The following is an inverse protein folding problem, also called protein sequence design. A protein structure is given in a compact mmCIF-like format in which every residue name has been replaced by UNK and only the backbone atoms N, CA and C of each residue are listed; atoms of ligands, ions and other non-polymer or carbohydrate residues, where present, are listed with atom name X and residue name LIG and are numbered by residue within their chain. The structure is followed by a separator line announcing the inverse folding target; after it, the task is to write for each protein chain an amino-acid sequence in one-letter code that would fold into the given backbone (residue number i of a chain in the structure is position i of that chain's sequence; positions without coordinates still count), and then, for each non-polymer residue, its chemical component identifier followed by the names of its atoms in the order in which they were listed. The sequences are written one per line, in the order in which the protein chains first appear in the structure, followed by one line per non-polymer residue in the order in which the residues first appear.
data_IF_832884337463
#
_entry.id   IF_832884337463
#
_cell.length_a   1.000
_cell.length_b   1.000
_cell.length_c   1.000
_cell.angle_alpha   90.00
_cell.angle_beta   90.00
_cell.angle_gamma   90.00
#
_symmetry.space_group_name_H-M   'P 1'
#
loop_
_entity.id
_entity.type
_entity.pdbx_description
1 polymer ?
#
# COMPACT_ATOMS: atom_id res chain seq x y z
N UNK A 1 21.01 45.16 16.52
CA UNK A 1 20.16 44.18 16.68
C UNK A 1 21.06 42.79 17.17
N UNK A 2 21.56 42.09 17.97
CA UNK A 2 22.62 41.06 17.85
C UNK A 2 22.39 39.81 17.80
N UNK A 3 23.13 39.43 16.66
CA UNK A 3 22.81 37.99 15.76
C UNK A 3 24.05 36.83 17.39
N UNK A 4 23.21 36.35 17.88
CA UNK A 4 23.72 35.28 18.76
C UNK A 4 24.53 33.70 17.65
N UNK A 5 25.69 34.19 17.23
CA UNK A 5 26.15 32.78 16.34
C UNK A 5 26.91 31.82 17.20
N UNK A 6 25.72 30.35 17.54
CA UNK A 6 26.48 29.54 17.82
C UNK A 6 27.67 28.79 17.35
N UNK A 7 29.09 27.74 17.88
CA UNK A 7 30.49 27.87 17.11
C UNK A 7 30.10 27.08 16.53
N UNK A 8 28.89 26.31 16.06
CA UNK A 8 28.82 25.53 14.71
C UNK A 8 28.22 25.70 14.09
N UNK A 9 29.21 26.06 12.41
CA UNK A 9 28.72 26.87 11.41
C UNK A 9 27.27 26.39 10.44
N UNK A 10 26.16 25.64 11.48
CA UNK A 10 25.18 25.17 10.65
C UNK A 10 23.68 26.14 11.38
N UNK A 11 23.09 26.96 9.77
CA UNK A 11 22.22 27.25 10.67
C UNK A 11 20.97 26.72 10.67
N UNK A 12 19.95 27.19 11.50
CA UNK A 12 18.72 26.20 11.88
C UNK A 12 17.85 26.32 10.46
N UNK A 13 18.37 27.02 9.80
CA UNK A 13 16.83 26.81 7.79
C UNK A 13 17.89 25.88 7.54
N UNK A 14 18.96 25.33 7.55
CA UNK A 14 19.74 24.39 6.80
C UNK A 14 19.38 23.00 7.08
N UNK A 15 19.17 22.91 8.42
CA UNK A 15 18.50 21.44 9.12
C UNK A 15 16.85 21.01 9.15
N UNK A 16 16.14 22.16 8.43
CA UNK A 16 14.97 21.58 8.29
C UNK A 16 14.40 21.99 6.61
N UNK A 17 15.57 22.19 5.84
CA UNK A 17 15.77 21.74 4.42
C UNK A 17 16.31 20.43 4.19
N UNK A 18 16.89 20.22 5.25
CA UNK A 18 17.69 18.34 5.02
C UNK A 18 16.44 17.84 5.63
N UNK A 19 15.92 17.71 6.43
CA UNK A 19 14.80 16.63 7.18
C UNK A 19 13.89 16.96 6.18
N UNK A 20 13.27 17.66 5.59
CA UNK A 20 12.15 17.99 4.05
C UNK A 20 12.66 17.03 3.26
N UNK A 21 14.01 16.94 2.75
CA UNK A 21 14.64 15.94 1.43
C UNK A 21 14.50 14.82 2.22
N UNK A 22 14.03 14.60 2.78
CA UNK A 22 14.61 13.03 3.37
C UNK A 22 13.25 11.65 3.95
N UNK A 23 12.31 12.61 3.96
CA UNK A 23 10.86 12.28 4.23
C UNK A 23 9.41 12.69 3.53
N UNK A 24 9.20 11.57 2.15
CA UNK A 24 7.79 12.26 1.69
C UNK A 24 7.07 11.87 3.13
N UNK A 25 6.45 12.88 3.32
CA UNK A 25 5.34 12.38 4.50
C UNK A 25 4.23 11.67 3.83
N UNK A 26 3.84 10.65 4.89
CA UNK A 26 2.64 9.85 4.59
C UNK A 26 1.56 10.28 3.59
N UNK A 27 1.68 11.35 3.49
CA UNK A 27 0.34 12.34 3.03
C UNK A 27 1.05 12.42 1.31
N UNK A 28 2.57 12.91 1.47
CA UNK A 28 2.25 13.38 0.04
C UNK A 28 2.53 11.54 -0.57
N UNK A 29 3.01 10.84 0.27
CA UNK A 29 2.56 9.42 -0.86
C UNK A 29 1.94 9.09 -1.14
N UNK A 30 0.89 9.19 -0.50
CA UNK A 30 -0.58 9.10 -0.31
C UNK A 30 -0.95 9.44 -1.81
N UNK A 31 -0.86 10.70 -1.74
CA UNK A 31 -1.61 11.75 -2.65
C UNK A 31 -0.87 11.73 -4.14
N UNK A 32 0.42 11.40 -4.19
CA UNK A 32 1.04 10.87 -5.24
C UNK A 32 0.92 9.68 -6.25
N UNK A 33 0.69 8.49 -5.37
CA UNK A 33 0.29 6.78 -5.41
C UNK A 33 -0.74 7.12 -6.09
N UNK A 34 -2.24 7.89 -5.25
CA UNK A 34 -3.60 8.20 -6.36
C UNK A 34 -3.55 9.10 -7.16
N UNK A 35 -2.58 10.19 -7.49
CA UNK A 35 -2.37 10.63 -8.53
C UNK A 35 -1.99 9.73 -10.14
N UNK A 36 -0.77 9.18 -9.77
CA UNK A 36 -0.14 7.96 -10.37
C UNK A 36 -1.77 6.99 -10.99
N UNK A 37 -2.77 6.46 -10.12
CA UNK A 37 -3.46 5.59 -10.81
C UNK A 37 -4.42 6.30 -10.82
N UNK A 38 -4.68 7.92 -10.54
CA UNK A 38 -6.11 9.01 -11.77
C UNK A 38 -5.76 8.83 -13.39
N UNK A 39 -4.40 8.96 -13.09
CA UNK A 39 -3.05 8.87 -15.08
C UNK A 39 -3.73 8.00 -15.31
N UNK A 40 -4.18 6.90 -14.92
CA UNK A 40 -4.60 5.92 -15.60
C UNK A 40 -6.33 5.84 -16.11
N UNK A 41 -6.28 6.89 -16.72
CA UNK A 41 -7.94 6.45 -17.19
C UNK A 41 -8.19 5.64 -18.55
N UNK A 42 -9.58 5.04 -18.85
CA UNK A 42 -9.58 4.26 -20.09
C UNK A 42 -9.27 5.00 -21.08
N UNK A 43 -8.44 4.11 -22.34
CA UNK A 43 -7.64 5.60 -22.92
C UNK A 43 -6.46 6.11 -23.30
N UNK A 44 -6.21 6.00 -22.47
CA UNK A 44 -4.56 7.10 -21.94
C UNK A 44 -3.72 6.17 -22.83
N UNK A 45 -3.81 5.42 -22.81
CA UNK A 45 -2.98 3.88 -24.03
C UNK A 45 -2.51 4.01 -25.35
N UNK A 46 -3.66 5.34 -26.16
CA UNK A 46 -3.54 5.56 -26.78
C UNK A 46 -3.16 7.23 -27.00
N UNK A 47 -1.95 7.74 -27.90
CA UNK A 47 -1.59 9.01 -28.11
C UNK A 47 -2.93 10.09 -28.75
N UNK A 48 -3.46 9.46 -29.19
CA UNK A 48 -4.71 10.23 -29.98
C UNK A 48 -5.65 10.55 -28.65
N UNK A 49 -6.26 9.97 -27.37
CA UNK A 49 -6.77 10.16 -26.94
C UNK A 49 -5.93 10.54 -25.50
N UNK A 50 -4.93 10.50 -25.39
CA UNK A 50 -4.34 11.21 -24.01
C UNK A 50 -4.48 12.40 -24.11
N UNK A 51 -4.48 13.52 -22.79
CA UNK A 51 -4.67 14.58 -22.63
C UNK A 51 -3.50 15.47 -22.98
N UNK A 52 -2.15 14.70 -23.00
CA UNK A 52 -0.64 15.48 -22.44
C UNK A 52 -0.13 14.66 -23.99
N UNK A 53 -0.96 14.15 -24.73
CA UNK A 53 0.21 13.49 -25.90
C UNK A 53 1.17 12.43 -25.49
N UNK A 54 1.08 11.92 -24.24
CA UNK A 54 1.98 10.69 -24.06
C UNK A 54 1.02 9.18 -23.62
N UNK A 55 1.42 8.25 -24.49
CA UNK A 55 0.69 7.25 -24.54
C UNK A 55 1.18 6.65 -23.13
N UNK A 56 0.50 6.20 -21.94
CA UNK A 56 1.30 5.47 -21.02
C UNK A 56 0.25 3.58 -21.18
N UNK A 57 1.20 2.99 -21.45
CA UNK A 57 0.98 1.56 -21.29
C UNK A 57 1.10 0.70 -19.73
N UNK A 58 0.48 0.12 -19.46
CA UNK A 58 0.33 -0.92 -18.61
C UNK A 58 0.46 -2.18 -18.37
N UNK A 59 0.51 -2.89 -19.64
CA UNK A 59 0.01 -3.77 -20.26
C UNK A 59 -1.44 -4.64 -19.54
N UNK A 60 -3.02 -3.99 -19.47
CA UNK A 60 -4.10 -4.46 -19.60
C UNK A 60 -4.20 -5.32 -20.81
N UNK A 61 -5.29 -5.71 -20.92
CA UNK A 61 -6.14 -6.79 -22.17
C UNK A 61 -6.57 -5.22 -22.78
N UNK A 62 -7.22 -4.78 -21.96
CA UNK A 62 -7.97 -3.38 -23.15
C UNK A 62 -7.31 -2.68 -23.53
N UNK A 63 -5.86 -2.51 -23.76
CA UNK A 63 -4.78 -2.12 -24.20
C UNK A 63 -4.26 -2.99 -25.58
N UNK A 64 -4.64 -4.42 -25.84
CA UNK A 64 -4.15 -5.45 -26.99
C UNK A 64 -5.83 -5.35 -28.03
N UNK A 65 -5.40 -4.84 -29.34
CA UNK A 65 -6.53 -4.79 -29.74
C UNK A 65 -7.16 -3.36 -30.74
N UNK A 66 -8.14 -2.96 -31.16
CA UNK A 66 -8.63 -2.08 -31.86
C UNK A 66 -10.11 -1.72 -31.20
N UNK A 67 -10.46 -0.40 -30.77
CA UNK A 67 -11.46 -0.44 -29.41
C UNK A 67 -12.60 -0.27 -30.67
N UNK A 68 -12.44 -0.12 -31.96
CA UNK A 68 -13.65 0.00 -33.05
C UNK A 68 -13.93 -1.87 -33.49
N UNK A 69 -13.19 -2.34 -33.38
CA UNK A 69 -13.46 -3.72 -34.41
C UNK A 69 -13.29 -4.72 -33.29
N UNK A 70 -12.85 -4.46 -32.14
CA UNK A 70 -12.87 -5.91 -31.77
C UNK A 70 -14.04 -5.59 -30.26
N UNK A 71 -14.50 -7.01 -29.46
CA UNK A 71 -15.46 -6.68 -28.81
C UNK A 71 -15.02 -6.07 -27.91
N UNK A 72 -15.66 -4.99 -26.68
CA UNK A 72 -15.08 -4.09 -25.39
C UNK A 72 -14.51 -5.49 -24.50
N UNK A 73 -13.48 -5.56 -24.04
CA UNK A 73 -13.22 -6.05 -22.72
C UNK A 73 -13.01 -4.75 -21.80
N UNK A 74 -13.81 -5.37 -20.30
CA UNK A 74 -13.74 -4.92 -19.29
C UNK A 74 -12.86 -5.46 -18.21
N UNK A 75 -11.29 -4.44 -18.63
CA UNK A 75 -10.02 -4.55 -17.63
C UNK A 75 -10.02 -3.20 -16.88
N UNK A 76 -9.71 -3.51 -15.44
CA UNK A 76 -9.21 -2.11 -14.83
C UNK A 76 -8.40 -2.41 -13.53
N UNK A 77 -7.90 -1.42 -12.74
CA UNK A 77 -7.59 -1.40 -11.47
C UNK A 77 -8.09 -0.27 -10.46
N UNK A 78 -7.98 -0.75 -9.09
CA UNK A 78 -7.73 0.38 -8.49
C UNK A 78 -6.60 0.27 -7.70
N UNK A 79 -6.29 1.00 -6.33
CA UNK A 79 -5.53 1.04 -5.54
C UNK A 79 -6.49 1.64 -4.14
N UNK A 80 -6.46 0.59 -2.98
CA UNK A 80 -6.51 1.22 -1.71
C UNK A 80 -5.14 0.95 -1.22
N UNK A 81 -5.66 1.93 0.26
CA UNK A 81 -4.60 2.29 1.03
C UNK A 81 -4.86 1.32 2.89
N UNK A 82 -3.84 0.56 3.10
CA UNK A 82 -4.60 -0.07 4.63
C UNK A 82 -3.39 0.05 5.23
N UNK A 83 -3.29 0.89 6.64
CA UNK A 83 -2.04 1.17 7.20
C UNK A 83 -0.35 1.49 6.26
N UNK A 84 0.34 0.88 6.50
CA UNK A 84 1.76 0.20 5.40
C UNK A 84 1.39 -0.26 4.52
N UNK A 85 0.24 -0.51 4.09
CA UNK A 85 -0.13 -1.26 3.00
C UNK A 85 -1.23 -0.78 1.92
N UNK A 86 -0.14 -0.98 0.54
CA UNK A 86 -1.02 -0.66 -0.77
C UNK A 86 -1.32 -1.85 -1.53
N UNK A 87 -3.30 -1.91 -1.34
CA UNK A 87 -3.73 -2.91 -2.17
C UNK A 87 -4.42 -2.83 -3.26
N UNK A 88 -3.71 -3.71 -4.18
CA UNK A 88 -3.97 -3.01 -5.71
C UNK A 88 -5.00 -4.37 -5.79
N UNK A 89 -6.30 -3.71 -6.43
CA UNK A 89 -7.69 -4.25 -6.71
C UNK A 89 -7.70 -4.50 -8.35
N UNK A 90 -7.53 -5.40 -8.45
CA UNK A 90 -7.94 -5.65 -10.37
C UNK A 90 -9.37 -6.14 -10.37
N UNK A 91 -9.66 -6.16 -11.84
CA UNK A 91 -11.09 -6.62 -12.22
C UNK A 91 -10.95 -6.89 -14.05
N UNK A 92 -11.15 -8.07 -13.87
CA UNK A 92 -10.93 -8.37 -15.76
C UNK A 92 -12.34 -9.12 -15.55
N UNK A 93 -13.19 -9.31 -16.72
CA UNK A 93 -14.32 -10.28 -17.45
C UNK A 93 -13.39 -10.80 -18.84
N UNK A 94 -13.92 -11.87 -18.98
CA UNK A 94 -13.25 -12.72 -19.95
C UNK A 94 -14.48 -13.81 -20.68
N UNK A 95 -13.72 -14.74 -21.43
CA UNK A 95 -14.69 -15.81 -21.72
C UNK A 95 -14.06 -17.07 -20.33
N UNK A 96 -14.70 -17.73 -20.58
CA UNK A 96 -14.98 -19.20 -19.67
C UNK A 96 -13.77 -19.96 -20.37
N UNK A 97 -13.31 -20.20 -21.44
CA UNK A 97 -12.63 -20.87 -21.78
C UNK A 97 -10.93 -20.34 -21.79
N UNK A 98 -11.00 -18.74 -21.33
CA UNK A 98 -9.62 -18.12 -21.00
C UNK A 98 -9.19 -18.50 -19.71
N UNK A 99 -10.17 -18.29 -18.95
CA UNK A 99 -9.75 -18.89 -17.35
C UNK A 99 -9.63 -20.94 -17.18
N UNK A 100 -9.93 -21.33 -18.19
CA UNK A 100 -9.47 -22.83 -18.37
C UNK A 100 -8.10 -22.91 -19.25
N UNK A 101 -7.51 -21.88 -19.54
CA UNK A 101 -6.03 -21.77 -20.35
C UNK A 101 -5.38 -21.85 -19.36
N UNK A 102 -4.31 -22.92 -19.60
CA UNK A 102 -2.79 -23.53 -18.63
C UNK A 102 -1.97 -22.03 -18.64
N UNK A 103 -1.68 -21.63 -16.98
CA UNK A 103 -1.07 -20.37 -16.82
C UNK A 103 -1.76 -19.36 -16.52
N UNK A 104 -3.51 -19.44 -16.54
CA UNK A 104 -3.95 -17.85 -16.31
C UNK A 104 -3.47 -17.30 -14.92
N UNK A 105 -3.36 -18.02 -13.72
CA UNK A 105 -3.43 -17.68 -12.42
C UNK A 105 -1.81 -16.78 -12.36
N UNK A 106 -0.79 -17.11 -13.44
CA UNK A 106 0.55 -16.62 -13.24
C UNK A 106 0.21 -15.02 -13.96
N UNK A 107 -0.48 -15.60 -15.22
CA UNK A 107 -1.09 -14.17 -15.90
C UNK A 107 -1.41 -12.99 -15.30
N UNK A 108 -2.49 -13.40 -14.32
CA UNK A 108 -3.02 -12.47 -13.57
C UNK A 108 -2.47 -11.69 -12.72
N UNK A 109 -1.34 -12.74 -11.82
CA UNK A 109 -0.37 -12.50 -10.84
C UNK A 109 0.65 -11.31 -11.76
N UNK A 110 1.40 -11.85 -12.86
CA UNK A 110 1.92 -10.88 -13.73
C UNK A 110 1.26 -9.12 -14.22
N UNK A 111 0.22 -9.74 -14.29
CA UNK A 111 -0.51 -8.44 -15.05
C UNK A 111 -0.47 -7.17 -13.37
N UNK A 112 -0.61 -7.84 -12.36
CA UNK A 112 -0.49 -7.22 -11.36
C UNK A 112 0.62 -7.10 -10.49
N UNK A 113 1.44 -7.16 -10.97
CA UNK A 113 2.94 -6.93 -11.41
C UNK A 113 3.32 -5.87 -11.90
N UNK A 114 3.00 -5.88 -12.97
CA UNK A 114 2.61 -4.49 -14.46
C UNK A 114 2.24 -3.48 -13.70
N UNK A 115 1.20 -3.49 -12.97
CA UNK A 115 0.24 -2.40 -12.21
C UNK A 115 1.24 -2.18 -11.13
N UNK A 116 1.92 -2.56 -10.19
CA UNK A 116 2.83 -2.83 -8.95
C UNK A 116 4.08 -1.46 -9.88
N UNK A 117 4.49 -1.74 -11.04
CA UNK A 117 5.86 -1.18 -11.62
C UNK A 117 5.22 0.42 -12.34
N UNK A 118 3.69 -0.04 -12.80
CA UNK A 118 3.34 1.06 -13.42
C UNK A 118 3.24 2.57 -12.42
N UNK A 119 2.70 2.18 -11.22
CA UNK A 119 2.76 3.01 -10.00
C UNK A 119 3.96 3.83 -9.97
N UNK A 120 5.34 2.51 -9.77
CA UNK A 120 6.17 3.20 -9.25
C UNK A 120 6.39 4.37 -10.21
N UNK A 121 7.03 3.91 -11.86
CA UNK A 121 7.62 4.98 -12.22
C UNK A 121 6.61 6.40 -12.34
N UNK A 122 5.00 5.92 -12.47
CA UNK A 122 4.24 7.13 -12.13
C UNK A 122 4.16 8.15 -11.23
N UNK A 123 4.77 7.89 -9.88
CA UNK A 123 4.59 8.24 -9.07
C UNK A 123 6.24 8.59 -8.89
N UNK A 124 6.76 8.55 -9.14
CA UNK A 124 8.63 9.30 -9.78
C UNK A 124 8.12 10.29 -10.63
N UNK A 125 7.53 9.95 -11.85
CA UNK A 125 6.81 11.38 -12.43
C UNK A 125 6.54 12.37 -12.21
N UNK A 126 5.28 11.99 -10.96
CA UNK A 126 4.60 13.17 -10.44
C UNK A 126 5.33 13.80 -8.88
N UNK A 127 5.92 13.11 -8.43
CA UNK A 127 6.54 13.51 -7.08
C UNK A 127 8.09 13.69 -7.34
N UNK A 128 8.75 13.39 -8.24
CA UNK A 128 10.22 13.23 -8.53
C UNK A 128 10.77 12.30 -7.19
N UNK A 129 10.27 11.83 -6.69
CA UNK A 129 10.93 11.10 -5.52
C UNK A 129 10.28 9.56 -6.31
N UNK A 130 11.14 8.38 -5.42
CA UNK A 130 11.31 7.06 -5.48
C UNK A 130 10.53 6.51 -4.40
N UNK A 131 10.17 5.41 -5.04
CA UNK A 131 9.28 3.98 -3.54
C UNK A 131 9.68 2.94 -3.73
N UNK A 132 9.11 1.54 -3.23
CA UNK A 132 9.41 0.75 -3.34
C UNK A 132 8.14 0.09 -2.79
N UNK A 133 7.51 -0.56 -3.83
CA UNK A 133 6.08 -1.49 -3.28
C UNK A 133 6.71 -3.36 -3.62
N UNK A 134 7.30 -3.47 -1.90
CA UNK A 134 7.34 -5.15 -1.92
C UNK A 134 6.01 -6.02 -1.84
N UNK A 135 6.29 -6.84 -2.31
CA UNK A 135 5.14 -7.68 -2.37
C UNK A 135 4.83 -8.28 -1.15
N UNK A 136 3.52 -8.09 -0.19
CA UNK A 136 3.26 -8.88 1.02
C UNK A 136 1.82 -9.94 0.69
N UNK A 137 2.40 -11.27 1.27
CA UNK A 137 1.94 -12.32 0.53
C UNK A 137 1.26 -12.98 -0.58
N UNK A 138 0.74 -13.79 -1.32
CA UNK A 138 0.17 -13.98 -2.37
C UNK A 138 -0.81 -13.33 -3.40
N UNK A 139 -1.00 -13.79 -3.94
CA UNK A 139 -2.04 -12.78 -4.95
C UNK A 139 -3.56 -13.66 -4.88
N UNK A 140 -4.34 -12.98 -4.22
CA UNK A 140 -5.72 -14.32 -4.17
C UNK A 140 -6.63 -13.36 -5.64
N UNK A 141 -7.30 -14.73 -6.21
CA UNK A 141 -7.86 -14.49 -7.50
C UNK A 141 -9.24 -15.42 -7.49
N UNK A 142 -10.02 -14.42 -7.30
CA UNK A 142 -11.84 -14.95 -7.15
C UNK A 142 -12.17 -14.90 -8.81
N UNK A 143 -12.95 -16.00 -9.24
CA UNK A 143 -13.32 -16.64 -10.74
C UNK A 143 -14.76 -16.40 -10.39
N UNK A 144 -15.29 -15.61 -10.79
CA UNK A 144 -16.73 -15.69 -10.84
C UNK A 144 -17.95 -15.68 -11.81
N UNK A 145 -19.09 -16.84 -12.26
CA UNK A 145 -19.52 -16.99 -13.25
C UNK A 145 -20.43 -16.08 -13.31
N UNK A 146 -20.55 -15.34 -14.41
CA UNK A 146 -21.60 -14.31 -14.89
C UNK A 146 -23.10 -15.12 -15.80
N UNK A 147 -22.05 -16.41 -16.63
CA UNK A 147 -23.20 -17.09 -17.40
C UNK A 147 -22.34 -18.20 -17.98
N UNK A 148 -22.69 -19.00 -18.20
CA UNK A 148 -22.13 -19.94 -19.29
C UNK A 148 -21.02 -20.04 -19.94
N UNK A 149 -20.82 -18.34 -20.44
CA UNK A 149 -19.72 -18.13 -21.69
C UNK A 149 -18.99 -17.18 -21.04
N UNK A 150 -19.45 -16.17 -20.24
CA UNK A 150 -18.41 -15.10 -19.41
C UNK A 150 -18.47 -15.71 -18.42
N UNK A 151 -17.37 -15.10 -17.74
CA UNK A 151 -16.59 -15.18 -15.89
C UNK A 151 -16.15 -13.81 -15.76
N UNK A 152 -16.30 -13.05 -14.43
CA UNK A 152 -15.90 -12.16 -13.75
C UNK A 152 -14.89 -12.62 -12.87
N UNK A 153 -13.63 -11.69 -13.18
CA UNK A 153 -12.03 -11.91 -12.35
C UNK A 153 -12.17 -10.95 -11.50
N UNK A 154 -11.94 -11.64 -9.71
CA UNK A 154 -11.15 -10.19 -9.27
C UNK A 154 -10.51 -10.83 -8.52
N UNK A 155 -9.09 -9.78 -8.79
CA UNK A 155 -7.70 -10.35 -8.30
C UNK A 155 -7.38 -8.97 -7.36
N UNK A 156 -7.05 -9.66 -6.29
CA UNK A 156 -6.13 -8.37 -5.41
C UNK A 156 -4.72 -8.63 -5.05
N UNK A 157 -3.58 -7.88 -5.11
CA UNK A 157 -2.16 -8.25 -4.18
C UNK A 157 -1.93 -7.07 -3.54
N UNK A 158 -1.47 -7.47 -1.81
CA UNK A 158 -1.13 -6.54 -1.24
C UNK A 158 0.63 -6.15 -1.19
N UNK A 159 0.92 -4.81 -0.91
CA UNK A 159 2.44 -4.39 -1.31
C UNK A 159 2.46 -3.67 -0.08
N UNK A 160 3.79 -3.59 0.53
CA UNK A 160 4.31 -3.04 1.78
C UNK A 160 4.67 -2.05 0.66
N UNK A 161 4.08 -0.57 1.21
CA UNK A 161 5.20 0.91 1.20
C UNK A 161 5.94 1.19 1.79
N UNK A 162 8.05 1.11 1.32
CA UNK A 162 8.71 1.74 1.99
C UNK A 162 8.70 3.35 1.87
N UNK A 163 9.14 4.34 2.91
CA UNK A 163 9.75 5.20 3.24
C UNK A 163 8.49 6.15 3.52
N UNK A 164 6.94 5.21 4.37
CA UNK A 164 6.37 5.83 4.66
C UNK A 164 6.32 6.09 6.57
N UNK A 165 6.60 7.26 7.20
CA UNK A 165 7.25 7.18 8.39
C UNK A 165 6.34 6.01 9.22
N UNK A 166 6.39 6.12 11.28
CA UNK A 166 5.38 5.33 11.58
C UNK A 166 4.06 5.54 11.86
N UNK A 167 3.74 4.31 10.66
CA UNK A 167 2.26 4.43 10.72
C UNK A 167 2.04 2.82 11.01
N UNK A 168 1.44 3.04 12.03
CA UNK A 168 1.05 1.89 13.07
C UNK A 168 0.13 0.83 11.69
N UNK A 169 1.01 0.04 11.49
CA UNK A 169 0.23 -1.14 10.62
C UNK A 169 -1.22 -1.41 11.46
N UNK A 170 -1.93 -1.92 10.74
CA UNK A 170 -3.13 -1.88 11.54
C UNK A 170 -3.09 -3.21 12.35
N UNK A 171 -2.18 -3.85 12.35
CA UNK A 171 -1.53 -5.53 12.74
C UNK A 171 -1.08 -5.36 13.39
N UNK A 172 -0.61 -4.48 13.72
CA UNK A 172 0.53 -3.99 15.07
C UNK A 172 -0.19 -4.02 16.33
N UNK A 173 -0.69 -4.59 16.65
CA UNK A 173 -0.89 -5.46 17.97
C UNK A 173 0.05 -5.45 18.80
N UNK A 174 1.42 -3.96 19.07
CA UNK A 174 2.06 -4.48 20.58
C UNK A 174 1.37 -6.14 21.05
N UNK A 175 2.02 -6.83 21.28
CA UNK A 175 1.77 -8.27 21.49
C UNK A 175 1.61 -8.04 23.03
N UNK A 176 0.53 -7.65 23.66
CA UNK A 176 -0.24 -7.84 24.44
C UNK A 176 -0.44 -9.28 24.56
N UNK A 177 -0.39 -9.91 23.94
CA UNK A 177 -1.04 -11.55 24.26
C UNK A 177 -1.77 -11.40 25.57
N UNK A 178 -2.94 -12.06 25.55
CA UNK A 178 -3.78 -12.63 26.68
C UNK A 178 -3.61 -12.65 27.68
N UNK A 179 -1.63 -13.60 27.63
CA UNK A 179 -1.64 -14.25 28.44
C UNK A 179 -0.66 -12.86 29.20
N UNK A 180 0.09 -12.11 28.44
CA UNK A 180 0.81 -11.12 29.33
C UNK A 180 -0.51 -10.32 29.76
N UNK A 181 -1.25 -10.04 29.64
CA UNK A 181 -2.21 -9.17 29.65
C UNK A 181 -2.93 -10.14 31.23
N UNK A 182 -3.22 -11.31 31.25
CA UNK A 182 -3.57 -12.23 32.64
C UNK A 182 -2.30 -11.89 33.38
N UNK A 183 -1.31 -11.84 32.95
CA UNK A 183 0.17 -11.82 34.16
C UNK A 183 -0.21 -10.74 34.48
N UNK A 184 -0.06 -9.32 33.85
CA UNK A 184 0.05 -7.69 34.24
C UNK A 184 -1.27 -7.79 35.19
N UNK A 185 -2.45 -8.58 35.05
CA UNK A 185 -3.40 -8.54 35.97
C UNK A 185 -3.05 -9.15 37.35
N UNK A 186 -2.92 -10.14 37.32
CA UNK A 186 -2.05 -11.06 38.45
C UNK A 186 -1.22 -10.05 38.81
N UNK A 187 -0.79 -9.74 38.45
CA UNK A 187 0.72 -8.78 39.20
C UNK A 187 0.24 -7.46 40.15
N UNK A 188 -0.43 -6.92 39.85
CA UNK A 188 -1.21 -5.70 40.30
C UNK A 188 -1.64 -6.05 42.08
N UNK A 189 -1.39 -7.35 42.03
CA UNK A 189 -1.71 -8.50 43.83
C UNK A 189 -0.43 -8.39 44.20
N UNK A 190 0.66 -8.49 43.66
CA UNK A 190 2.24 -8.87 43.91
C UNK A 190 2.85 -7.16 44.60
N UNK A 191 3.69 -7.07 45.32
CA UNK A 191 4.74 -6.22 46.28
C UNK A 191 5.46 -5.94 44.86
N UNK A 192 5.50 -6.50 43.94
CA UNK A 192 7.19 -6.43 42.49
C UNK A 192 6.10 -5.65 41.67
N UNK A 193 4.90 -5.29 41.68
CA UNK A 193 4.66 -4.26 40.16
C UNK A 193 4.98 -2.81 40.33
N UNK A 194 5.25 -2.18 39.13
CA UNK A 194 5.56 -0.71 39.15
C UNK A 194 4.58 -0.21 39.64
N UNK A 195 4.53 0.48 40.80
CA UNK A 195 3.42 1.77 41.44
C UNK A 195 2.45 1.14 42.35
N UNK A 196 2.74 0.15 42.36
CA UNK A 196 1.86 -0.28 43.76
C UNK A 196 2.03 -0.76 45.13
N UNK A 197 1.71 0.09 45.88
CA UNK A 197 2.12 0.38 47.11
C UNK A 197 1.33 -0.94 48.13
N UNK A 198 1.95 -1.67 48.68
CA UNK A 198 1.51 -2.47 50.09
C UNK A 198 0.50 -1.93 50.78
N UNK A 199 -1.08 -2.18 50.52
CA UNK A 199 -1.93 -1.66 51.48
C UNK A 199 -1.45 -1.39 52.99
N UNK A 200 -1.58 -0.58 53.53
CA UNK A 200 -1.04 -0.25 55.22
C UNK A 200 -1.66 -0.89 56.17
N UNK A 201 -2.77 -1.54 55.80
CA UNK A 201 -3.30 -2.41 56.91
C UNK A 201 -3.01 -3.93 56.71
N UNK A 202 -2.33 -3.78 55.90
CA UNK A 202 -1.62 -5.64 55.72
C UNK A 202 -0.60 -5.74 56.91
N UNK A 203 -0.62 -5.81 57.61
CA UNK A 203 0.38 -6.84 59.14
C UNK A 203 0.85 -8.16 58.92
N UNK A 204 0.77 -8.71 58.19
CA UNK A 204 1.41 -10.32 57.91
C UNK A 204 2.79 -10.19 57.61
N UNK A 205 3.35 -11.27 58.72
CA UNK A 205 5.00 -11.14 58.33
C UNK A 205 4.67 -12.55 57.42
N UNK A 206 5.73 -12.40 56.36
CA UNK A 206 5.95 -14.09 55.79
C UNK A 206 6.39 -14.87 56.44
N UNK A 207 5.69 -15.86 56.59
CA UNK A 207 6.13 -17.25 56.98
C UNK A 207 7.27 -17.68 56.09
#
# INVERSE_FOLDING_TARGET
MWKIERKDGQTAGDQNQEINKQMATTLEVIRGLSQAAANVYDGVHDEKYSLDGEARKIGLFREEGDVITDSRVMDGFKIRFHGDKLIINYQYDCKLKHVHESGFEDEISQRLADIAKYLRSEYKKVTGNTITLTKDGDTDIMVEYVSRVRTSIKAYQCYKISGIGEVISARNEESRTVDSAIKDWLAIGKDKYPGTKKASNVKRKND
#
